data_IF_312875830107
#
_entry.id   IF_312875830107
#
_cell.length_a   1.000
_cell.length_b   1.000
_cell.length_c   1.000
_cell.angle_alpha   90.00
_cell.angle_beta   90.00
_cell.angle_gamma   90.00
#
_symmetry.space_group_name_H-M   'P 1'
#
loop_
_entity.id
_entity.type
_entity.pdbx_description
1 polymer ?
#
# COMPACT_ATOMS: atom_id res chain seq x y z
N UNK A 1 -11.87 23.28 -6.88
CA UNK A 1 -10.82 22.43 -6.00
C UNK A 1 -10.78 21.49 -5.30
N UNK A 2 -11.05 20.44 -5.50
CA UNK A 2 -11.49 18.97 -5.31
C UNK A 2 -11.92 19.09 -3.51
N UNK A 3 -13.04 18.96 -3.04
CA UNK A 3 -13.58 18.28 -1.71
C UNK A 3 -12.49 17.54 -0.55
N UNK A 4 -11.46 16.54 -1.91
CA UNK A 4 -10.44 15.84 -1.40
C UNK A 4 -9.57 16.31 -0.72
N UNK A 5 -9.26 17.35 -1.79
CA UNK A 5 -7.94 18.22 -0.64
C UNK A 5 -8.09 19.01 -0.19
N UNK A 6 -8.76 19.50 0.10
CA UNK A 6 -9.65 20.15 1.64
C UNK A 6 -9.83 18.67 2.72
N UNK A 7 -10.37 18.15 2.55
CA UNK A 7 -10.51 16.90 3.42
C UNK A 7 -8.92 16.54 3.76
N UNK A 8 -8.09 16.26 2.86
CA UNK A 8 -6.45 16.05 3.02
C UNK A 8 -5.97 16.76 4.09
N UNK A 9 -5.83 18.11 3.34
CA UNK A 9 -5.94 19.36 4.35
C UNK A 9 -5.84 19.49 5.62
N UNK A 10 -7.49 18.56 6.20
CA UNK A 10 -7.95 19.09 7.24
C UNK A 10 -8.06 18.03 8.06
N UNK A 11 -7.87 16.87 7.41
CA UNK A 11 -7.61 15.30 8.31
C UNK A 11 -5.88 15.58 8.73
N UNK A 12 -5.01 16.45 8.01
CA UNK A 12 -3.39 16.66 8.44
C UNK A 12 -2.77 17.86 9.27
N UNK A 13 -4.66 18.60 9.38
CA UNK A 13 -4.37 19.75 10.15
C UNK A 13 -5.25 19.66 11.83
N UNK A 14 -6.11 19.11 11.40
CA UNK A 14 -7.15 18.77 12.35
C UNK A 14 -7.66 17.52 12.79
N UNK A 15 -7.32 17.09 14.07
CA UNK A 15 -7.75 16.05 15.34
C UNK A 15 -7.29 15.87 16.59
N UNK A 16 -6.84 16.43 17.20
CA UNK A 16 -6.11 16.20 18.98
C UNK A 16 -6.77 15.05 19.21
N UNK A 17 -8.12 14.23 18.77
CA UNK A 17 -8.75 13.27 20.09
C UNK A 17 -9.30 11.77 19.13
N UNK A 18 -8.62 11.11 18.84
CA UNK A 18 -8.28 9.45 18.69
C UNK A 18 -7.50 9.09 19.47
N UNK A 19 -7.79 7.77 20.49
CA UNK A 19 -7.40 6.74 21.63
C UNK A 19 -5.96 6.39 21.13
N UNK A 20 -4.27 6.57 21.11
CA UNK A 20 -3.38 6.17 20.43
C UNK A 20 -3.26 7.13 19.30
N UNK A 21 -2.53 8.45 19.70
CA UNK A 21 -1.94 9.35 18.88
C UNK A 21 -0.77 8.64 18.21
N UNK A 22 -0.57 8.56 17.00
CA UNK A 22 0.22 8.01 16.41
C UNK A 22 1.79 8.60 16.94
N UNK A 23 2.59 8.17 17.24
CA UNK A 23 3.82 8.17 17.83
C UNK A 23 4.46 9.76 16.86
N UNK A 24 4.66 10.72 17.12
CA UNK A 24 4.75 11.82 16.11
C UNK A 24 6.72 11.50 15.16
N UNK A 25 7.06 9.83 15.67
CA UNK A 25 8.17 10.11 15.08
C UNK A 25 7.92 8.91 13.83
N UNK A 26 6.45 8.12 14.05
CA UNK A 26 6.52 7.15 12.85
C UNK A 26 6.57 7.88 11.50
N UNK A 27 7.64 6.96 10.77
CA UNK A 27 7.66 6.90 9.11
C UNK A 27 6.38 6.78 8.09
N UNK A 28 6.97 8.09 7.39
CA UNK A 28 5.20 8.12 6.86
C UNK A 28 5.75 8.06 5.19
N UNK A 29 5.58 8.02 4.28
CA UNK A 29 6.04 7.86 2.35
C UNK A 29 5.19 9.05 2.29
N UNK A 30 5.62 10.16 1.94
CA UNK A 30 5.58 11.23 1.34
C UNK A 30 5.88 11.46 -0.66
N UNK A 31 5.27 11.31 -1.05
CA UNK A 31 5.15 11.69 -2.80
C UNK A 31 6.14 13.03 -2.86
N UNK A 32 6.62 12.84 -3.83
CA UNK A 32 7.45 14.02 -4.08
C UNK A 32 6.56 14.67 -5.14
N UNK A 33 5.67 13.51 -5.90
CA UNK A 33 5.10 14.05 -7.29
C UNK A 33 3.70 14.32 -6.77
N UNK A 34 2.63 14.83 -7.47
CA UNK A 34 1.20 14.86 -7.40
C UNK A 34 0.64 13.48 -7.85
N UNK A 35 0.45 12.39 -7.39
CA UNK A 35 -0.03 10.82 -7.63
C UNK A 35 -1.31 11.59 -8.03
N UNK A 36 -2.00 10.44 -9.14
CA UNK A 36 -3.32 10.25 -9.88
C UNK A 36 -4.18 10.17 -8.16
N UNK A 37 -5.54 10.60 -7.95
CA UNK A 37 -6.63 10.19 -7.33
C UNK A 37 -6.55 9.38 -6.42
N UNK A 38 -6.79 7.91 -7.15
CA UNK A 38 -6.73 7.07 -6.62
C UNK A 38 -5.43 6.49 -5.91
N UNK A 39 -4.20 6.53 -6.56
CA UNK A 39 -2.78 6.04 -5.86
C UNK A 39 -2.62 6.84 -4.45
N UNK A 40 -2.99 8.04 -4.54
CA UNK A 40 -3.12 8.65 -3.18
C UNK A 40 -3.30 8.18 -2.28
N UNK A 41 -4.97 7.95 -2.25
CA UNK A 41 -5.43 7.12 -1.44
C UNK A 41 -4.60 6.25 -0.61
N UNK A 42 -3.92 5.10 -1.86
CA UNK A 42 -3.50 4.24 -0.75
C UNK A 42 -2.16 4.51 -0.12
N UNK A 43 -1.49 5.72 -0.68
CA UNK A 43 -0.62 6.07 0.29
C UNK A 43 -1.31 6.87 1.88
N UNK A 44 -2.10 7.75 1.41
CA UNK A 44 -2.87 8.42 2.48
C UNK A 44 -3.40 7.57 4.05
N UNK A 45 -4.29 5.99 3.21
CA UNK A 45 -4.77 5.22 3.86
C UNK A 45 -3.42 4.45 4.68
N UNK A 46 -2.45 4.14 4.30
CA UNK A 46 -1.42 3.87 4.62
C UNK A 46 -0.52 4.59 5.96
N UNK A 47 -0.45 5.70 5.55
CA UNK A 47 0.16 7.12 6.40
C UNK A 47 -1.16 7.14 7.66
N UNK A 48 -2.30 6.70 7.25
CA UNK A 48 -3.22 7.19 8.71
C UNK A 48 -3.12 5.98 9.64
N UNK A 49 -3.40 6.78 10.93
CA UNK A 49 -3.41 5.98 12.73
C UNK A 49 -4.17 4.49 12.28
N UNK A 50 -3.88 3.46 13.34
CA UNK A 50 -3.83 2.33 12.91
C UNK A 50 -3.45 1.52 12.18
N UNK A 51 -2.61 2.23 11.21
CA UNK A 51 -1.90 1.39 10.63
C UNK A 51 0.14 1.54 10.42
N UNK A 52 0.39 0.97 11.73
CA UNK A 52 1.68 1.79 11.74
C UNK A 52 2.44 0.68 11.91
N UNK A 53 1.59 -0.36 11.99
CA UNK A 53 2.55 -2.03 12.03
C UNK A 53 2.42 -2.97 10.48
N UNK A 54 1.72 -1.49 9.65
CA UNK A 54 1.38 -2.12 8.51
C UNK A 54 3.05 -2.00 7.55
N UNK A 55 3.01 -3.33 7.25
CA UNK A 55 4.57 -3.95 6.44
C UNK A 55 4.14 -3.12 5.20
N UNK A 56 4.76 -1.71 4.87
CA UNK A 56 5.12 -1.75 2.80
C UNK A 56 6.50 -0.81 2.98
N UNK A 57 6.78 -1.00 1.14
CA UNK A 57 7.54 -0.41 1.08
C UNK A 57 7.89 0.43 -0.25
N UNK A 58 8.05 1.21 -0.76
CA UNK A 58 7.87 2.14 -1.62
C UNK A 58 9.30 1.90 -2.59
N UNK A 59 9.60 1.67 -3.84
CA UNK A 59 10.15 1.29 -5.00
C UNK A 59 10.41 2.50 -6.09
N UNK A 60 11.25 3.30 -6.51
CA UNK A 60 11.67 4.27 -7.66
C UNK A 60 11.94 3.01 -9.03
N UNK A 61 10.90 2.70 -10.08
CA UNK A 61 11.57 2.20 -11.46
C UNK A 61 12.25 2.89 -12.24
N UNK A 62 12.83 4.07 -12.04
CA UNK A 62 14.06 4.73 -12.72
C UNK A 62 15.14 4.83 -12.12
N UNK A 63 15.20 4.21 -11.13
CA UNK A 63 16.47 3.76 -10.52
C UNK A 63 16.75 2.19 -10.96
N UNK A 64 18.42 2.03 -11.19
CA UNK A 64 18.97 0.57 -11.15
C UNK A 64 18.35 0.16 -10.69
N UNK A 65 18.07 -1.20 -11.02
CA UNK A 65 17.58 -2.54 -10.65
C UNK A 65 16.03 -2.56 -9.07
N UNK A 66 15.29 -1.12 -9.60
CA UNK A 66 14.19 -0.86 -9.11
C UNK A 66 14.34 -1.11 -7.38
N UNK A 67 15.11 0.44 -6.54
CA UNK A 67 15.66 -0.67 -5.05
C UNK A 67 14.54 0.49 -4.70
N UNK A 68 13.84 0.33 -3.00
CA UNK A 68 13.68 0.52 -1.66
C UNK A 68 14.02 1.84 -1.87
N UNK A 69 13.47 2.98 -1.65
CA UNK A 69 13.15 4.33 -1.64
C UNK A 69 12.74 4.69 -0.49
N UNK A 70 11.67 3.54 0.44
CA UNK A 70 10.94 3.96 1.38
C UNK A 70 11.05 2.72 2.50
N UNK A 71 10.71 2.41 3.26
CA UNK A 71 10.44 1.35 4.16
C UNK A 71 9.31 1.58 5.34
N UNK A 72 8.55 1.08 5.45
CA UNK A 72 7.37 1.37 6.82
C UNK A 72 8.41 0.94 8.27
N UNK A 73 8.14 1.57 9.23
CA UNK A 73 8.06 0.99 10.94
C UNK A 73 8.29 -0.65 10.53
N UNK A 74 6.91 -0.97 10.52
CA UNK A 74 6.19 -2.33 10.78
C UNK A 74 6.94 -3.17 9.67
N UNK A 75 7.48 -2.54 8.25
CA UNK A 75 8.18 -3.34 7.57
C UNK A 75 9.82 -4.04 8.26
N UNK A 76 10.40 -2.76 8.94
CA UNK A 76 11.46 -2.90 9.43
C UNK A 76 11.58 -4.03 10.78
N UNK A 77 10.41 -3.80 11.59
CA UNK A 77 10.16 -4.65 12.61
C UNK A 77 10.05 -5.76 12.35
N UNK A 78 9.26 -5.93 11.63
CA UNK A 78 8.78 -7.43 10.90
C UNK A 78 9.66 -8.23 10.53
N UNK A 79 10.53 -8.06 9.63
CA UNK A 79 11.33 -8.31 8.79
C UNK A 79 13.46 -8.32 9.12
N UNK A 80 12.78 -7.72 10.27
CA UNK A 80 14.06 -7.42 11.09
C UNK A 80 15.59 -6.95 10.54
N UNK A 81 15.37 -5.61 9.65
CA UNK A 81 16.21 -5.29 8.85
C UNK A 81 16.00 -3.90 9.24
N UNK A 82 16.86 -3.04 9.24
CA UNK A 82 16.97 -1.72 9.52
C UNK A 82 16.75 -0.92 7.85
N UNK A 83 16.54 0.21 8.47
CA UNK A 83 15.95 1.08 7.17
C UNK A 83 17.30 1.40 6.10
N UNK A 84 18.48 1.93 6.74
CA UNK A 84 19.95 1.64 6.29
C UNK A 84 20.68 0.87 5.79
N UNK A 85 19.66 -0.52 6.10
CA UNK A 85 20.38 -1.98 5.48
C UNK A 85 19.55 -2.16 3.95
N UNK A 86 18.26 -1.52 3.87
CA UNK A 86 17.23 -1.82 2.94
C UNK A 86 16.96 -0.70 1.97
N UNK A 87 16.91 0.85 2.22
CA UNK A 87 17.12 1.77 0.94
C UNK A 87 18.32 1.80 0.57
N UNK A 88 17.80 1.67 -1.10
CA UNK A 88 18.57 1.17 -2.12
C UNK A 88 18.95 -0.25 -2.75
N UNK A 89 18.14 -1.18 -1.85
CA UNK A 89 18.47 -2.45 -2.54
C UNK A 89 16.70 -2.64 -2.59
N UNK A 90 16.88 -3.96 -3.72
CA UNK A 90 15.91 -4.27 -4.34
C UNK A 90 15.45 -5.43 -3.30
N UNK A 91 13.62 -5.53 -3.25
CA UNK A 91 13.65 -6.33 -2.05
C UNK A 91 13.72 -7.41 -2.31
N UNK A 92 13.77 -8.02 -3.16
CA UNK A 92 14.35 -9.65 -3.46
C UNK A 92 15.41 -9.77 -2.17
N UNK A 93 16.12 -9.34 -1.37
CA UNK A 93 16.59 -10.05 -0.20
C UNK A 93 15.71 -10.73 0.66
N UNK A 94 14.50 -10.43 0.40
CA UNK A 94 13.43 -11.26 1.60
C UNK A 94 13.21 -12.63 1.22
N UNK A 95 13.76 -13.18 -0.32
CA UNK A 95 13.58 -14.34 -1.00
C UNK A 95 14.51 -15.27 -0.35
N UNK A 96 14.71 -16.56 -0.73
CA UNK A 96 15.30 -17.77 -0.19
C UNK A 96 15.46 -18.84 -0.87
N UNK A 97 16.09 -20.11 -0.86
CA UNK A 97 16.05 -21.34 -1.07
C UNK A 97 14.96 -21.80 -1.34
N UNK A 98 13.78 -21.69 -0.49
CA UNK A 98 12.35 -22.13 -0.96
C UNK A 98 11.62 -21.59 -1.14
N UNK A 99 11.81 -19.73 -1.95
CA UNK A 99 10.74 -19.45 -2.52
C UNK A 99 10.59 -19.75 -3.53
N UNK A 100 9.59 -20.34 -4.22
CA UNK A 100 9.12 -20.05 -5.45
C UNK A 100 9.21 -19.39 -6.70
N UNK A 101 10.11 -20.12 -7.55
CA UNK A 101 10.36 -19.16 -8.81
C UNK A 101 9.25 -18.75 -9.68
N UNK A 102 8.17 -19.81 -9.67
CA UNK A 102 6.96 -19.25 -10.37
C UNK A 102 5.98 -18.05 -9.20
N UNK A 103 6.22 -17.68 -8.20
CA UNK A 103 5.66 -17.13 -7.91
C UNK A 103 6.61 -15.31 -7.95
N UNK A 104 7.90 -15.68 -8.10
CA UNK A 104 8.59 -14.82 -8.29
C UNK A 104 8.27 -14.38 -9.80
N UNK A 105 8.34 -14.99 -10.65
CA UNK A 105 7.85 -15.14 -12.29
C UNK A 105 6.62 -13.64 -11.96
N UNK A 106 5.14 -14.16 -11.74
CA UNK A 106 4.13 -13.65 -11.13
C UNK A 106 4.19 -12.03 -11.01
N UNK A 107 4.70 -11.59 -9.92
CA UNK A 107 5.54 -9.96 -9.48
C UNK A 107 6.37 -9.86 -10.84
N UNK A 108 7.73 -10.16 -11.03
CA UNK A 108 8.37 -9.69 -12.50
C UNK A 108 7.43 -9.34 -13.72
N UNK A 109 6.44 -10.07 -13.74
CA UNK A 109 5.38 -9.82 -14.52
C UNK A 109 4.25 -8.33 -14.01
N UNK A 110 3.93 -8.37 -13.10
CA UNK A 110 3.42 -7.74 -12.69
C UNK A 110 4.13 -6.38 -13.03
N UNK A 111 5.37 -6.09 -12.39
CA UNK A 111 6.26 -4.89 -12.78
C UNK A 111 6.23 -4.54 -14.22
N UNK A 112 6.51 -5.78 -15.10
CA UNK A 112 6.90 -5.53 -16.34
C UNK A 112 5.74 -4.67 -17.57
N UNK A 113 4.63 -5.73 -16.44
CA UNK A 113 2.87 -4.79 -17.33
C UNK A 113 2.64 -3.63 -16.44
N UNK A 114 2.65 -3.24 -15.39
CA UNK A 114 2.28 -1.92 -14.39
C UNK A 114 1.13 -2.32 -13.88
N UNK A 115 0.60 -3.52 -13.50
CA UNK A 115 -0.22 -4.17 -12.95
C UNK A 115 -0.27 -4.54 -11.74
N UNK A 116 -1.67 -4.22 -10.88
CA UNK A 116 -1.75 -4.21 -9.74
C UNK A 116 -1.64 -6.14 -9.40
N UNK A 117 -1.15 -6.76 -8.33
CA UNK A 117 -1.14 -8.14 -8.24
C UNK A 117 -1.33 -8.31 -6.91
N UNK A 118 -1.89 -9.64 -6.58
CA UNK A 118 -1.59 -10.20 -5.05
C UNK A 118 -0.65 -11.57 -5.24
N UNK A 119 0.09 -11.94 -4.69
CA UNK A 119 0.31 -13.06 -4.83
C UNK A 119 1.27 -13.49 -3.35
N UNK A 120 0.87 -14.74 -2.92
CA UNK A 120 1.31 -15.48 -2.13
C UNK A 120 3.17 -16.24 -2.09
N UNK A 121 3.76 -15.88 -1.79
CA UNK A 121 5.22 -15.85 -1.68
C UNK A 121 5.72 -16.68 -0.43
N UNK A 122 6.81 -17.78 -0.44
CA UNK A 122 7.80 -18.02 0.96
C UNK A 122 9.41 -16.63 0.53
N UNK A 123 8.57 -15.90 2.21
CA UNK A 123 10.08 -15.20 2.25
C UNK A 123 10.65 -15.72 3.63
N UNK A 124 11.70 -14.43 3.67
CA UNK A 124 12.62 -14.96 5.14
C UNK A 124 13.16 -13.33 5.63
N UNK A 125 13.10 -13.50 6.94
CA UNK A 125 13.51 -12.12 7.57
C UNK A 125 15.14 -12.48 7.67
N UNK A 126 15.63 -11.38 8.37
CA UNK A 126 16.78 -11.22 8.55
C UNK A 126 17.74 -12.26 9.74
N UNK A 127 16.70 -13.38 10.48
CA UNK A 127 17.06 -13.79 11.43
C UNK A 127 17.33 -15.46 10.54
N UNK A 128 16.54 -15.24 9.26
CA UNK A 128 16.72 -16.47 8.18
C UNK A 128 15.06 -17.16 8.56
N UNK A 129 14.20 -17.34 9.92
CA UNK A 129 12.84 -17.50 9.24
C UNK A 129 12.37 -17.14 8.60
N UNK A 130 11.24 -18.24 8.42
CA UNK A 130 10.22 -17.93 6.99
C UNK A 130 8.72 -17.06 7.51
N UNK A 131 7.88 -16.79 6.39
CA UNK A 131 6.81 -16.82 6.63
C UNK A 131 6.02 -16.82 4.97
N UNK A 132 4.81 -16.76 5.04
CA UNK A 132 3.92 -16.75 3.45
C UNK A 132 3.88 -15.47 4.10
N UNK A 133 4.17 -14.97 2.77
CA UNK A 133 4.02 -13.45 2.35
C UNK A 133 2.79 -13.44 1.48
N UNK A 134 1.46 -12.69 1.68
CA UNK A 134 0.63 -12.43 1.07
C UNK A 134 0.77 -10.84 0.23
N UNK A 135 1.59 -11.00 -0.57
CA UNK A 135 2.46 -9.58 -0.85
C UNK A 135 0.97 -8.98 -1.97
N UNK A 136 0.96 -7.93 -1.51
CA UNK A 136 0.29 -6.97 -3.07
C UNK A 136 1.25 -5.89 -3.36
N UNK A 137 1.64 -5.72 -4.59
CA UNK A 137 2.07 -4.96 -5.62
C UNK A 137 1.15 -4.03 -6.33
N UNK A 138 1.30 -2.51 -6.06
CA UNK A 138 0.43 -1.52 -7.49
C UNK A 138 1.35 -1.13 -7.69
N UNK A 139 1.31 -0.14 -9.42
CA UNK A 139 1.92 0.23 -9.70
C UNK A 139 1.23 2.23 -8.70
N UNK A 140 2.50 3.27 -8.83
CA UNK A 140 1.45 4.64 -8.33
C UNK A 140 1.92 5.42 -9.39
N UNK A 141 0.72 6.25 -10.10
CA UNK A 141 1.22 7.39 -11.43
C UNK A 141 0.93 8.68 -10.85
N UNK A 142 1.57 9.43 -11.37
CA UNK A 142 1.18 11.06 -11.42
C UNK A 142 0.91 11.00 -12.95
N UNK A 143 0.62 12.55 -12.94
CA UNK A 143 0.26 13.27 -13.78
C UNK A 143 1.79 14.53 -14.46
N UNK A 144 2.24 14.03 -15.61
CA UNK A 144 3.15 15.21 -16.08
C UNK A 144 2.71 15.82 -17.11
N UNK A 145 3.15 17.11 -17.42
CA UNK A 145 2.42 17.60 -18.56
C UNK A 145 1.03 17.15 -19.42
N UNK A 146 0.07 16.21 -18.71
CA UNK A 146 -1.07 16.21 -18.86
C UNK A 146 -1.07 14.50 -19.66
N UNK A 147 0.35 14.09 -19.34
CA UNK A 147 0.49 12.49 -19.72
C UNK A 147 0.55 11.52 -18.16
N UNK A 148 -0.01 10.67 -17.93
CA UNK A 148 -0.15 9.71 -17.10
C UNK A 148 1.63 8.88 -17.11
N UNK A 149 2.44 9.22 -15.63
CA UNK A 149 3.48 8.42 -15.57
C UNK A 149 3.93 8.15 -14.39
N UNK A 150 4.06 6.57 -14.60
CA UNK A 150 4.33 5.95 -13.68
C UNK A 150 5.80 6.15 -12.68
N UNK A 151 5.04 6.82 -11.55
CA UNK A 151 5.83 7.28 -10.43
C UNK A 151 6.87 6.61 -9.63
N UNK A 152 6.45 5.21 -8.84
CA UNK A 152 6.77 4.13 -8.19
C UNK A 152 5.90 3.14 -8.21
N UNK A 153 6.75 1.94 -7.21
CA UNK A 153 5.72 1.00 -7.22
C UNK A 153 5.36 0.89 -5.41
N UNK A 154 4.74 0.68 -4.68
CA UNK A 154 3.96 0.29 -3.59
C UNK A 154 4.24 -1.15 -3.47
N UNK A 155 4.72 -1.78 -2.69
CA UNK A 155 4.95 -3.43 -2.05
C UNK A 155 4.48 -2.92 -0.56
N UNK A 156 2.85 -3.95 -0.55
CA UNK A 156 2.89 -4.02 0.84
C UNK A 156 3.03 -5.84 1.37
N UNK A 157 3.71 -6.26 2.16
CA UNK A 157 3.44 -7.38 2.59
C UNK A 157 2.64 -7.87 3.90
N UNK A 158 2.28 -8.88 3.82
CA UNK A 158 1.04 -9.39 4.70
C UNK A 158 1.39 -10.27 5.17
N UNK A 159 1.97 -11.07 6.19
CA UNK A 159 2.63 -11.83 6.97
C UNK A 159 0.92 -13.08 7.31
N UNK A 160 0.97 -14.11 6.81
CA UNK A 160 -0.24 -15.07 6.84
C UNK A 160 0.02 -16.12 7.75
N UNK A 161 -0.24 -16.80 8.20
CA UNK A 161 0.12 -18.04 8.94
C UNK A 161 -0.45 -19.39 7.66
N UNK A 162 -1.38 -19.46 6.91
CA UNK A 162 -1.90 -20.56 5.90
C UNK A 162 -2.51 -19.17 5.02
N UNK A 163 -2.42 -20.23 3.63
CA UNK A 163 -3.24 -19.71 2.38
C UNK A 163 -4.09 -20.92 2.12
N UNK A 164 -5.36 -20.85 2.33
CA UNK A 164 -6.45 -22.01 1.97
C UNK A 164 -7.16 -21.63 0.48
N UNK A 165 -7.30 -22.62 -0.35
CA UNK A 165 -8.39 -22.50 -1.62
C UNK A 165 -8.96 -21.71 -1.70
N UNK A 166 -9.41 -20.34 -2.21
CA UNK A 166 -10.36 -19.79 -2.43
C UNK A 166 -10.54 -18.87 -1.03
N UNK A 167 -9.75 -18.96 -0.80
CA UNK A 167 -9.01 -17.47 0.27
C UNK A 167 -9.09 -16.18 -0.40
N UNK A 168 -10.05 -15.06 -0.08
CA UNK A 168 -9.99 -13.91 -0.32
C UNK A 168 -8.30 -13.28 0.44
N UNK A 169 -8.00 -12.76 -0.90
CA UNK A 169 -6.52 -11.99 -0.34
C UNK A 169 -7.00 -10.76 1.17
N UNK A 170 -6.30 -10.97 2.59
CA UNK A 170 -6.36 -9.91 3.34
C UNK A 170 -5.46 -8.90 3.54
N UNK A 171 -4.24 -8.63 2.23
CA UNK A 171 -3.92 -7.87 2.20
C UNK A 171 -4.24 -6.45 1.66
N UNK A 172 -3.92 -5.43 2.65
CA UNK A 172 -5.05 -3.86 2.77
C UNK A 172 -5.03 -3.56 1.25
N UNK A 173 -3.68 -3.72 0.51
CA UNK A 173 -3.61 -3.01 -0.58
C UNK A 173 -4.94 -3.39 -1.50
N UNK A 174 -4.77 -4.82 -1.74
CA UNK A 174 -5.52 -5.48 -2.55
C UNK A 174 -7.66 -5.13 -2.12
N UNK A 175 -7.42 -5.60 -1.01
CA UNK A 175 -8.88 -4.86 0.26
C UNK A 175 -8.98 -3.50 -0.13
N UNK A 176 -8.02 -2.39 -0.78
CA UNK A 176 -8.44 -0.56 -1.12
C UNK A 176 -8.78 -0.82 -2.23
N UNK A 177 -8.18 -1.48 -3.43
CA UNK A 177 -8.18 -1.56 -4.95
C UNK A 177 -9.16 -2.39 -5.58
N UNK A 178 -9.58 -3.52 -4.96
CA UNK A 178 -10.63 -4.31 -5.51
C UNK A 178 -11.91 -3.96 -5.18
N UNK A 179 -12.24 -2.22 -5.44
CA UNK A 179 -13.30 -1.55 -5.60
C UNK A 179 -13.49 -0.10 -6.00
N UNK A 180 -12.29 0.03 -7.17
CA UNK A 180 -12.22 1.50 -7.51
C UNK A 180 -11.21 1.53 -8.57
N UNK A 181 -10.99 0.25 -9.53
CA UNK A 181 -10.17 0.67 -10.58
C UNK A 181 -11.35 -0.19 -11.76
N UNK A 182 -12.13 0.43 -12.05
CA UNK A 182 -13.02 0.29 -13.59
C UNK A 182 -11.09 1.27 -14.28
N UNK A 183 -10.80 0.56 -15.56
CA UNK A 183 -9.66 1.63 -15.98
C UNK A 183 -10.56 2.74 -16.92
N UNK A 184 -11.75 2.42 -16.64
CA UNK A 184 -12.39 3.75 -17.46
C UNK A 184 -12.83 4.49 -16.33
N UNK A 185 -12.34 5.97 -16.59
CA UNK A 185 -12.63 6.93 -15.79
C UNK A 185 -14.22 8.14 -16.17
N UNK A 186 -14.71 7.06 -16.63
CA UNK A 186 -16.19 6.91 -17.78
C UNK A 186 -17.07 6.64 -17.26
N UNK A 187 -17.09 6.59 -15.22
CA UNK A 187 -19.25 5.86 -14.97
C UNK A 187 -18.01 6.18 -13.46
N UNK A 188 -17.60 7.81 -12.63
CA UNK A 188 -17.60 8.12 -11.56
C UNK A 188 -18.98 8.54 -11.43
N UNK A 189 -20.24 7.80 -11.34
CA UNK A 189 -21.33 8.10 -11.06
C UNK A 189 -21.94 8.17 -9.81
N UNK A 190 -22.13 9.07 -8.97
CA UNK A 190 -22.42 9.60 -7.36
C UNK A 190 -22.99 7.95 -6.58
N UNK A 191 -23.20 6.71 -7.34
CA UNK A 191 -23.78 5.90 -6.63
C UNK A 191 -23.19 4.18 -6.57
N UNK A 192 -21.64 4.63 -7.18
CA UNK A 192 -20.62 3.20 -7.22
C UNK A 192 -20.10 2.99 -5.92
N UNK A 193 -20.85 1.38 -5.38
CA UNK A 193 -20.40 1.47 -3.98
C UNK A 193 -19.10 1.32 -3.38
N UNK A 194 -18.30 1.19 -2.86
CA UNK A 194 -17.20 1.29 -2.42
C UNK A 194 -16.63 0.38 -1.29
N UNK A 195 -16.35 -1.09 -1.63
CA UNK A 195 -16.35 -1.59 -0.20
C UNK A 195 -15.16 -1.41 0.69
N UNK A 196 -15.36 -0.81 1.14
CA UNK A 196 -13.90 -0.42 2.17
C UNK A 196 -14.03 -1.35 3.48
N UNK A 197 -13.34 -1.78 4.18
CA UNK A 197 -12.70 -2.44 5.96
C UNK A 197 -11.67 -1.94 6.27
N UNK A 198 -12.34 -0.29 6.72
CA UNK A 198 -11.26 0.40 7.82
C UNK A 198 -11.80 -0.34 9.29
N UNK A 199 -10.58 -0.74 10.36
CA UNK A 199 -10.88 -1.17 11.49
C UNK A 199 -11.87 -2.06 12.50
N UNK A 200 -12.60 -2.52 11.72
CA UNK A 200 -14.07 -3.63 12.11
C UNK A 200 -15.50 -2.87 11.72
N UNK A 201 -15.02 -2.04 10.64
CA UNK A 201 -16.72 -1.76 10.04
C UNK A 201 -16.66 -1.43 8.42
N UNK A 202 -17.73 -2.15 7.86
CA UNK A 202 -17.93 -2.16 6.19
C UNK A 202 -17.86 -0.39 6.06
N UNK A 203 -17.61 0.34 5.28
CA UNK A 203 -17.99 1.50 4.98
C UNK A 203 -18.11 1.58 3.36
N UNK A 204 -19.49 2.02 3.14
CA UNK A 204 -19.96 1.73 1.86
C UNK A 204 -19.60 2.63 0.44
N UNK A 205 -19.72 3.78 0.89
CA UNK A 205 -19.16 5.39 0.55
C UNK A 205 -18.08 6.48 1.08
N UNK A 206 -17.97 7.21 0.09
CA UNK A 206 -16.75 8.15 0.38
C UNK A 206 -17.36 8.93 1.37
N UNK A 207 -18.56 9.37 1.40
CA UNK A 207 -19.72 10.38 2.53
C UNK A 207 -19.47 9.54 3.78
N UNK A 208 -19.73 7.37 3.35
CA UNK A 208 -19.38 7.32 4.76
C UNK A 208 -18.64 7.25 6.02
N UNK A 209 -17.42 7.23 4.69
CA UNK A 209 -15.85 7.40 5.41
C UNK A 209 -15.61 8.86 5.89
N UNK A 210 -16.10 10.15 5.75
CA UNK A 210 -16.60 11.28 6.65
C UNK A 210 -17.24 11.24 7.62
N UNK A 211 -18.45 10.66 7.64
CA UNK A 211 -19.16 10.98 8.14
C UNK A 211 -19.30 9.64 9.65
N UNK A 212 -18.06 8.52 9.42
CA UNK A 212 -17.46 7.65 10.80
C UNK A 212 -16.85 8.41 11.49
N UNK A 213 -16.23 9.61 11.08
CA UNK A 213 -14.77 10.60 12.16
C UNK A 213 -15.61 11.45 12.14
N UNK A 214 -16.73 12.07 11.84
CA UNK A 214 -17.32 12.88 12.20
C UNK A 214 -18.21 12.95 14.03
N UNK A 215 -18.32 11.35 14.45
CA UNK A 215 -19.36 10.91 15.25
C UNK A 215 -18.49 10.10 16.87
N UNK A 216 -17.23 10.94 16.92
CA UNK A 216 -16.65 10.79 18.14
C UNK A 216 -16.32 11.88 18.39
#
# INVERSE_FOLDING_TARGET
MSAILEYLTNFFLGSSDVQGSRPSNARHFVPEKKLREGDAMIVAMLNSNGHEDTCYCVCDPYQTDIPIIFASDGFCKFTGYSNDEIEGQNCRFLQGESTKESDINIIRKAIKDEEQKSVNLLNYRKDGSTFINEFFISPLYSYENGRKVLSYFIGIQCPVSHTGPGQAPKNPGWVYTHGSRNDDEQKMNDNSEIHYKAGMKIVSSFNDLKNSVDTQ
#
